data_IF_373464442143
#
_entry.id   IF_373464442143
#
_cell.length_a   1.000
_cell.length_b   1.000
_cell.length_c   1.000
_cell.angle_alpha   90.00
_cell.angle_beta   90.00
_cell.angle_gamma   90.00
#
_symmetry.space_group_name_H-M   'P 1'
#
loop_
_entity.id
_entity.type
_entity.pdbx_description
1 polymer ?
#
# COMPACT_ATOMS: atom_id res chain seq x y z
N UNK A 1 -1.91 -0.63 -13.96
CA UNK A 1 -2.19 0.37 -12.95
C UNK A 1 -1.76 2.11 -14.19
N UNK A 2 -0.97 1.37 -15.29
CA UNK A 2 -1.19 2.70 -16.25
C UNK A 2 0.73 2.91 -15.86
N UNK A 3 1.64 2.58 -15.40
CA UNK A 3 2.64 2.70 -15.31
C UNK A 3 3.57 2.16 -16.26
N UNK A 4 5.11 3.08 -17.01
CA UNK A 4 5.45 2.82 -17.82
C UNK A 4 6.84 2.21 -17.49
N UNK A 5 7.01 0.85 -18.20
CA UNK A 5 8.54 0.24 -17.58
C UNK A 5 8.69 -0.17 -19.09
N UNK A 6 10.39 -0.23 -18.96
CA UNK A 6 11.60 -0.95 -20.25
C UNK A 6 11.62 -1.72 -19.42
N UNK A 7 11.77 -3.47 -19.94
CA UNK A 7 12.51 -4.19 -19.04
C UNK A 7 13.48 -4.48 -20.00
N UNK A 8 14.67 -4.52 -19.58
CA UNK A 8 16.05 -5.22 -20.38
C UNK A 8 16.85 -6.33 -19.41
N UNK A 9 17.59 -6.62 -20.17
CA UNK A 9 18.72 -7.96 -19.81
C UNK A 9 18.94 -7.72 -18.37
N UNK A 10 19.33 -7.04 -17.71
CA UNK A 10 20.07 -6.82 -16.15
C UNK A 10 19.11 -5.58 -15.83
N UNK A 11 18.20 -4.49 -16.15
CA UNK A 11 17.61 -3.53 -15.66
C UNK A 11 16.52 -3.21 -16.28
N UNK A 12 15.66 -2.46 -15.50
CA UNK A 12 14.38 -2.60 -15.11
C UNK A 12 13.89 -0.73 -15.23
N UNK A 13 13.72 0.36 -16.47
CA UNK A 13 13.40 1.44 -16.47
C UNK A 13 11.80 1.66 -16.06
N UNK A 14 11.85 2.52 -15.21
CA UNK A 14 10.40 2.91 -14.45
C UNK A 14 10.23 4.46 -14.70
N UNK A 15 8.99 5.26 -15.63
CA UNK A 15 8.67 5.67 -15.55
C UNK A 15 7.57 6.83 -15.04
N UNK A 16 7.43 7.83 -14.47
CA UNK A 16 6.37 8.39 -14.03
C UNK A 16 5.25 8.64 -15.68
N UNK A 17 4.39 8.34 -15.43
CA UNK A 17 3.30 8.49 -16.48
C UNK A 17 2.27 8.97 -16.56
N UNK A 18 1.96 10.06 -15.80
CA UNK A 18 0.26 10.76 -15.74
C UNK A 18 -0.36 10.09 -14.43
N UNK A 19 -1.47 10.33 -14.93
CA UNK A 19 -2.66 9.44 -13.73
C UNK A 19 -2.56 7.99 -13.43
N UNK A 20 -2.78 7.14 -12.58
CA UNK A 20 -2.56 5.66 -12.10
C UNK A 20 -3.48 5.46 -12.39
N UNK A 21 -4.04 4.58 -12.79
CA UNK A 21 -5.74 4.01 -13.18
C UNK A 21 -5.69 2.74 -11.93
N UNK A 22 -6.80 2.64 -11.22
CA UNK A 22 -7.05 2.27 -10.07
C UNK A 22 -7.54 0.32 -11.08
N UNK A 23 -6.77 -0.65 -10.11
CA UNK A 23 -6.83 -2.26 -10.34
C UNK A 23 -7.19 -2.57 -8.99
N UNK A 24 -8.37 -4.04 -8.91
CA UNK A 24 -8.59 -4.89 -8.50
C UNK A 24 -7.51 -5.78 -8.40
N UNK A 25 -6.72 -6.04 -6.77
CA UNK A 25 -5.89 -7.14 -6.92
C UNK A 25 -6.59 -8.40 -6.12
N UNK A 26 -6.20 -9.71 -6.10
CA UNK A 26 -6.42 -10.61 -5.85
C UNK A 26 -4.96 -11.20 -5.29
N UNK A 27 -5.04 -11.69 -4.19
CA UNK A 27 -3.46 -12.61 -3.89
C UNK A 27 -4.12 -13.93 -4.08
N UNK A 28 -2.87 -14.72 -4.56
CA UNK A 28 -3.13 -16.28 -5.22
C UNK A 28 -1.46 -16.52 -5.23
N UNK A 29 -1.24 -17.86 -4.33
CA UNK A 29 0.09 -18.76 -4.57
C UNK A 29 0.95 -18.13 -6.26
N UNK A 30 2.08 -18.44 -5.86
CA UNK A 30 2.71 -18.08 -7.29
C UNK A 30 2.26 -18.93 -8.52
N UNK A 31 2.56 -18.47 -9.30
CA UNK A 31 3.16 -17.44 -9.88
C UNK A 31 2.02 -15.66 -9.65
N UNK A 32 1.18 -15.54 -8.82
CA UNK A 32 -0.03 -15.11 -8.83
C UNK A 32 0.29 -13.82 -8.06
N UNK A 33 -0.22 -12.54 -7.52
CA UNK A 33 0.12 -11.39 -6.77
C UNK A 33 0.42 -12.17 -5.38
N UNK A 34 1.66 -11.78 -4.96
CA UNK A 34 1.61 -12.38 -3.43
C UNK A 34 1.24 -11.54 -2.47
N UNK A 35 0.75 -12.43 -1.65
CA UNK A 35 0.40 -11.39 -0.60
C UNK A 35 0.81 -10.69 0.55
N UNK A 36 2.62 -11.24 0.48
CA UNK A 36 3.54 -10.23 0.90
C UNK A 36 3.50 -8.47 0.53
N UNK A 37 2.90 -8.52 -0.79
CA UNK A 37 2.98 -7.30 -1.22
C UNK A 37 1.92 -6.61 -1.39
N UNK A 38 1.00 -7.09 -1.00
CA UNK A 38 -0.97 -6.60 -0.80
C UNK A 38 0.05 -5.27 0.26
N UNK A 39 -0.16 -5.31 1.73
CA UNK A 39 0.20 -4.16 2.44
C UNK A 39 0.93 -2.97 1.57
N UNK A 40 2.68 -3.48 1.38
CA UNK A 40 3.16 -2.29 0.98
C UNK A 40 2.75 -1.76 -0.17
N UNK A 41 2.12 -2.09 -1.15
CA UNK A 41 0.99 -2.12 -2.70
C UNK A 41 0.42 -0.87 -2.10
N UNK A 42 -0.47 -1.29 -1.08
CA UNK A 42 -1.92 -0.27 -1.05
C UNK A 42 -1.60 1.17 -0.72
N UNK A 43 -0.21 2.01 -0.27
CA UNK A 43 -0.40 3.14 -0.28
C UNK A 43 -0.30 3.92 -1.74
N UNK A 44 0.69 2.97 -2.70
CA UNK A 44 1.18 3.28 -3.80
C UNK A 44 -0.94 3.45 -4.70
N UNK A 45 -1.78 2.82 -4.16
CA UNK A 45 -2.64 2.50 -5.31
C UNK A 45 -4.08 3.62 -4.84
N UNK A 46 -3.64 3.96 -3.60
CA UNK A 46 -4.75 5.17 -3.07
C UNK A 46 -3.95 6.78 -4.42
N UNK A 47 -3.14 6.39 -5.18
CA UNK A 47 -2.81 7.44 -5.80
C UNK A 47 -3.20 7.67 -7.54
N UNK A 48 -4.51 6.16 -7.06
CA UNK A 48 -5.30 5.97 -8.44
C UNK A 48 -6.51 6.69 -8.61
N UNK A 49 -6.78 6.76 -9.61
CA UNK A 49 -7.63 8.11 -9.76
C UNK A 49 -9.01 6.99 -10.15
N UNK A 50 -9.95 6.28 -8.87
CA UNK A 50 -11.16 5.77 -9.27
C UNK A 50 -10.60 4.76 -7.81
N UNK A 51 -11.84 3.75 -8.19
CA UNK A 51 -12.41 2.56 -7.24
C UNK A 51 -12.12 1.67 -7.52
N UNK A 52 -11.32 1.27 -6.49
CA UNK A 52 -10.38 -0.14 -6.64
C UNK A 52 -10.63 -0.77 -5.04
N UNK A 53 -10.03 -2.55 -5.14
CA UNK A 53 -10.60 -3.48 -4.22
C UNK A 53 -9.01 -4.14 -4.25
N UNK A 54 -8.70 -4.89 -3.16
CA UNK A 54 -8.23 -5.61 -2.87
C UNK A 54 -8.73 -7.07 -2.00
N UNK A 55 -8.26 -7.87 -2.84
CA UNK A 55 -8.96 -9.37 -1.78
C UNK A 55 -7.56 -10.15 -1.62
N UNK A 56 -7.42 -10.35 0.06
CA UNK A 56 -6.29 -11.51 0.55
C UNK A 56 -7.07 -12.97 0.70
N UNK A 57 -6.23 -13.56 -0.57
CA UNK A 57 -7.44 -15.17 -0.54
C UNK A 57 -6.10 -16.21 0.56
N UNK A 58 -4.84 -15.53 0.78
CA UNK A 58 -3.71 -16.11 1.39
C UNK A 58 -4.18 -15.80 2.91
N UNK A 59 -3.92 -14.32 3.38
CA UNK A 59 -3.90 -14.54 4.62
C UNK A 59 -5.01 -12.98 4.75
N UNK A 60 -6.69 -13.84 4.79
CA UNK A 60 -7.60 -12.59 4.74
C UNK A 60 -7.89 -11.80 6.11
N UNK A 61 -6.55 -11.74 6.95
CA UNK A 61 -6.68 -10.82 8.31
C UNK A 61 -6.06 -9.75 8.01
N UNK A 62 -4.60 -9.57 6.84
CA UNK A 62 -3.85 -8.68 6.24
C UNK A 62 -4.78 -7.69 6.27
N UNK A 63 -5.33 -7.21 6.97
CA UNK A 63 -6.05 -5.77 6.73
C UNK A 63 -5.79 -4.20 8.01
N UNK A 64 -4.78 -4.62 8.66
CA UNK A 64 -4.19 -3.65 10.22
C UNK A 64 -3.68 -2.44 9.40
N UNK A 65 -3.45 -2.03 8.32
CA UNK A 65 -2.79 -1.15 7.62
C UNK A 65 -3.70 -0.14 7.43
N UNK A 66 -5.59 -0.61 7.06
CA UNK A 66 -6.17 0.32 6.82
C UNK A 66 -6.91 1.54 7.48
N UNK A 67 -7.24 0.93 9.07
CA UNK A 67 -7.50 1.73 10.04
C UNK A 67 -6.43 2.73 9.69
N UNK A 68 -4.90 2.43 9.69
CA UNK A 68 -4.06 3.82 10.14
C UNK A 68 -3.70 4.46 8.47
N UNK A 69 -4.13 3.85 7.63
CA UNK A 69 -4.30 4.61 6.59
C UNK A 69 -5.08 5.65 6.55
N UNK A 70 -6.66 5.25 6.98
CA UNK A 70 -7.75 5.86 7.30
C UNK A 70 -7.40 7.30 7.91
N UNK A 71 -6.19 7.27 9.12
CA UNK A 71 -6.00 8.06 9.92
C UNK A 71 -5.15 9.25 9.40
N UNK A 72 -4.56 8.74 8.62
CA UNK A 72 -3.62 9.91 7.47
C UNK A 72 -4.48 10.27 6.34
N UNK A 73 -6.01 10.21 6.34
CA UNK A 73 -6.93 10.62 5.57
C UNK A 73 -7.35 9.70 4.26
N UNK A 74 -6.74 8.71 4.20
CA UNK A 74 -7.00 7.87 2.90
C UNK A 74 -8.80 7.34 2.76
N UNK A 75 -9.29 7.50 1.76
CA UNK A 75 -10.87 6.50 1.40
C UNK A 75 -10.28 5.26 1.42
N UNK A 76 -10.40 4.82 1.91
CA UNK A 76 -10.14 2.68 2.14
C UNK A 76 -11.06 2.29 3.76
N UNK A 77 -11.62 1.68 3.17
CA UNK A 77 -12.34 0.38 4.37
C UNK A 77 -12.08 -0.55 3.53
N UNK A 78 -12.71 -1.72 4.95
CA UNK A 78 -12.57 -3.41 5.34
C UNK A 78 -14.33 -3.47 4.72
N UNK A 79 -14.69 -3.57 3.79
CA UNK A 79 -16.00 -4.06 3.40
C UNK A 79 -15.97 -5.97 3.12
N UNK A 80 -16.85 -6.75 3.75
CA UNK A 80 -17.03 -8.25 3.57
C UNK A 80 -15.86 -8.92 3.29
N UNK A 81 -14.94 -8.74 4.28
CA UNK A 81 -13.44 -9.40 3.89
C UNK A 81 -12.53 -8.71 2.64
N UNK A 82 -13.26 -7.90 2.13
CA UNK A 82 -12.57 -6.96 1.23
C UNK A 82 -12.02 -5.60 1.44
N UNK A 83 -11.01 -5.24 0.95
CA UNK A 83 -10.38 -4.01 1.16
C UNK A 83 -10.91 -3.22 -0.27
N UNK A 84 -11.42 -2.35 0.20
CA UNK A 84 -12.12 -0.95 -0.90
C UNK A 84 -11.49 0.45 -0.44
N UNK A 85 -11.18 0.86 -1.86
CA UNK A 85 -10.39 1.99 -1.55
C UNK A 85 -10.88 2.90 -2.72
N UNK A 86 -10.51 4.18 -2.72
CA UNK A 86 -10.76 5.16 -3.83
C UNK A 86 -10.21 6.61 -3.72
N UNK A 87 -9.80 7.00 -4.66
CA UNK A 87 -8.14 7.46 -5.02
C UNK A 87 -8.74 8.70 -6.20
N UNK A 88 -7.76 10.06 -6.27
CA UNK A 88 -6.59 9.60 -5.79
C UNK A 88 -6.99 10.49 -4.16
N UNK A 89 -6.16 9.99 -3.34
CA UNK A 89 -6.34 10.49 -2.07
C UNK A 89 -5.41 11.66 -1.40
N UNK A 90 -5.25 12.73 -1.23
CA UNK A 90 -4.46 13.48 -0.56
C UNK A 90 -3.96 12.90 0.61
N UNK A 91 -2.72 12.23 1.05
CA UNK A 91 -2.41 11.99 2.54
C UNK A 91 -2.12 12.92 3.26
N UNK A 92 -2.35 12.96 4.78
CA UNK A 92 -1.79 13.87 5.86
C UNK A 92 -1.29 12.98 6.44
N UNK A 93 -0.02 14.05 6.99
CA UNK A 93 0.86 13.11 8.43
C UNK A 93 -0.54 13.60 9.38
N UNK A 94 -0.08 12.08 10.20
CA UNK A 94 -1.02 11.82 11.32
C UNK A 94 0.06 10.42 12.62
N UNK A 95 -0.19 10.33 13.65
CA UNK A 95 0.23 9.21 14.23
C UNK A 95 -0.54 7.83 14.22
N UNK A 96 0.71 7.17 13.82
CA UNK A 96 0.05 5.92 13.56
C UNK A 96 1.15 4.55 13.45
N UNK A 97 0.58 3.58 14.01
CA UNK A 97 0.79 2.41 14.89
C UNK A 97 1.31 1.25 13.53
N UNK A 98 2.45 0.74 13.76
CA UNK A 98 2.80 -0.73 12.66
C UNK A 98 2.43 -1.53 14.02
N UNK A 99 1.46 -2.68 13.19
CA UNK A 99 0.96 -3.38 13.59
C UNK A 99 2.02 -4.89 13.14
N UNK A 100 2.45 -5.01 12.09
CA UNK A 100 3.54 -5.93 11.72
C UNK A 100 4.88 -5.55 10.93
N UNK A 101 5.48 -6.16 10.43
CA UNK A 101 6.52 -5.86 9.52
C UNK A 101 6.09 -5.49 7.77
N UNK A 102 4.98 -5.59 7.38
CA UNK A 102 4.07 -5.42 6.16
C UNK A 102 3.56 -3.82 6.61
N UNK A 103 2.42 -3.63 7.62
CA UNK A 103 1.78 -2.74 8.18
C UNK A 103 2.84 -1.50 7.75
N UNK A 104 4.15 -1.83 8.65
CA UNK A 104 5.19 -1.21 8.76
C UNK A 104 5.71 -0.63 7.64
N UNK A 105 5.94 -1.05 6.87
CA UNK A 105 6.25 -0.50 5.36
C UNK A 105 5.10 0.00 4.64
N UNK A 106 3.88 -0.90 5.03
CA UNK A 106 2.98 0.38 4.47
C UNK A 106 2.86 1.79 4.85
N UNK A 107 3.08 2.07 6.19
CA UNK A 107 2.80 3.34 6.62
C UNK A 107 4.25 4.10 6.32
N UNK A 108 4.80 3.22 6.16
CA UNK A 108 6.45 4.05 5.41
C UNK A 108 6.31 4.59 4.18
N UNK A 109 5.74 4.21 3.44
CA UNK A 109 5.36 4.34 2.32
C UNK A 109 4.15 5.77 2.28
N UNK A 110 3.23 5.29 3.20
CA UNK A 110 2.41 6.85 3.15
C UNK A 110 3.00 7.41 3.57
N UNK A 111 3.84 7.62 4.65
CA UNK A 111 4.43 8.96 5.10
C UNK A 111 5.30 9.43 4.19
N UNK A 112 5.70 9.10 3.41
CA UNK A 112 6.82 9.95 2.29
C UNK A 112 5.69 10.60 1.49
N UNK A 113 4.32 10.12 1.33
CA UNK A 113 3.77 10.31 0.27
C UNK A 113 2.60 11.76 0.77
N UNK A 114 2.91 11.52 2.13
CA UNK A 114 1.96 12.44 3.05
C UNK A 114 2.46 13.73 2.94
N UNK A 115 1.40 15.06 2.95
CA UNK A 115 2.05 15.92 3.54
C UNK A 115 2.38 15.95 5.00
N UNK A 116 3.06 17.14 5.31
CA UNK A 116 2.81 17.42 7.24
C UNK A 116 3.93 15.94 7.64
N UNK A 117 3.79 15.80 8.77
CA UNK A 117 4.92 15.04 9.97
C UNK A 117 3.84 13.74 10.18
N UNK A 118 4.75 12.46 9.56
CA UNK A 118 4.10 11.15 10.18
C UNK A 118 4.97 10.71 11.29
N UNK A 119 4.34 9.99 12.37
CA UNK A 119 4.89 9.60 13.59
C UNK A 119 4.34 8.20 13.39
N UNK A 120 5.10 7.07 13.26
CA UNK A 120 5.03 5.77 13.25
C UNK A 120 5.43 5.44 14.36
N UNK A 121 4.41 5.06 15.68
CA UNK A 121 5.32 3.73 16.30
C UNK A 121 5.16 2.36 16.43
N UNK A 122 6.17 1.40 17.45
CA UNK A 122 6.30 0.44 17.41
C UNK A 122 6.82 0.10 15.75
N UNK A 123 8.32 0.36 15.70
CA UNK A 123 8.92 0.47 14.43
C UNK A 123 9.75 -1.27 14.76
N UNK A 124 9.83 -1.90 15.80
CA UNK A 124 11.07 -2.94 16.20
C UNK A 124 10.76 -3.92 15.17
N UNK A 125 9.57 -3.98 14.19
CA UNK A 125 9.23 -5.03 13.19
C UNK A 125 9.92 -4.51 12.16
N UNK A 126 10.20 -3.08 11.47
CA UNK A 126 10.39 -2.47 10.61
C UNK A 126 12.34 -1.89 10.73
N UNK A 127 12.58 -2.03 11.69
CA UNK A 127 14.21 -2.15 12.21
C UNK A 127 14.71 -4.23 11.59
N UNK A 128 13.62 -4.79 12.29
CA UNK A 128 14.38 -5.97 12.27
C UNK A 128 14.25 -6.68 10.68
N UNK A 129 13.38 -6.03 9.87
CA UNK A 129 12.90 -6.45 8.68
C UNK A 129 13.93 -5.58 6.86
N UNK A 130 14.53 -4.61 7.62
CA UNK A 130 14.94 -3.55 6.61
C UNK A 130 16.45 -3.17 7.23
N UNK A 131 17.24 -2.89 6.32
CA UNK A 131 18.55 -2.32 6.58
C UNK A 131 17.83 -0.40 6.62
N UNK A 132 18.62 -0.26 7.92
CA UNK A 132 18.69 1.65 7.91
C UNK A 132 19.22 1.99 7.64
#
# INVERSE_FOLDING_TARGET
MGVRMTVEEDAIFVEEQGDLKPVDIKTSPYPGFATDLQQPMTPLLLKASGRGKIIDTIYEKRVNHVPELARMGADIQVLGGQIVYNGPTQLSGAPVKASDLRAGAALVTAGLMAEGQTEITNIEFILRGYSV
#
